data_IF_326198107359
#
_entry.id   IF_326198107359
#
_cell.length_a   1.000
_cell.length_b   1.000
_cell.length_c   1.000
_cell.angle_alpha   90.00
_cell.angle_beta   90.00
_cell.angle_gamma   90.00
#
_symmetry.space_group_name_H-M   'P 1'
#
loop_
_entity.id
_entity.type
_entity.pdbx_description
1 polymer ?
#
# COMPACT_ATOMS: atom_id res chain seq x y z
N UNK A 1 2.09 12.32 19.84
CA UNK A 1 2.93 13.42 20.04
C UNK A 1 2.93 14.44 18.77
N UNK A 2 2.71 15.78 18.54
CA UNK A 2 3.00 16.67 17.58
C UNK A 2 4.23 17.32 17.69
N UNK A 3 5.24 17.33 17.19
CA UNK A 3 6.29 18.51 17.30
C UNK A 3 6.52 18.92 15.94
N UNK A 4 7.35 20.39 15.97
CA UNK A 4 7.86 20.96 14.55
C UNK A 4 9.45 20.87 14.73
N UNK A 5 9.57 21.14 13.65
CA UNK A 5 11.45 20.74 13.13
C UNK A 5 11.63 21.36 12.27
N UNK A 6 13.34 21.65 12.16
CA UNK A 6 14.11 22.13 10.91
C UNK A 6 14.89 21.01 10.57
N UNK A 7 15.37 20.59 8.56
CA UNK A 7 16.19 20.10 8.77
C UNK A 7 16.32 18.27 8.83
N UNK A 8 17.40 17.77 8.97
CA UNK A 8 17.11 16.40 9.50
C UNK A 8 16.62 16.73 11.18
N UNK A 9 15.87 15.80 11.48
CA UNK A 9 15.67 15.51 13.32
C UNK A 9 15.19 13.89 13.54
N UNK A 10 15.44 13.53 14.68
CA UNK A 10 14.93 12.47 15.00
C UNK A 10 14.37 13.01 16.35
N UNK A 11 13.46 11.94 16.27
CA UNK A 11 11.92 11.88 17.16
C UNK A 11 11.98 11.14 18.74
N UNK A 12 12.42 11.47 19.48
CA UNK A 12 12.22 10.13 20.55
C UNK A 12 10.91 9.63 20.96
N UNK A 13 10.72 8.49 20.59
CA UNK A 13 9.30 8.01 20.87
C UNK A 13 8.99 7.45 22.44
N UNK A 14 10.24 7.27 23.08
CA UNK A 14 10.40 6.30 24.55
C UNK A 14 10.12 4.90 24.24
N UNK A 15 9.66 4.02 25.41
CA UNK A 15 9.76 2.69 24.98
C UNK A 15 8.38 1.86 24.76
N UNK A 16 8.47 1.28 23.56
CA UNK A 16 7.47 0.67 22.88
C UNK A 16 6.55 0.01 23.49
N UNK A 17 4.81 -0.13 23.65
CA UNK A 17 4.00 -1.03 24.58
C UNK A 17 4.10 -2.09 24.28
N UNK A 18 3.45 -3.25 25.11
CA UNK A 18 3.39 -4.38 24.79
C UNK A 18 2.62 -4.90 23.33
N UNK A 19 3.96 -5.95 22.69
CA UNK A 19 3.09 -5.88 21.25
C UNK A 19 3.09 -4.96 20.30
N UNK A 20 3.49 -4.01 20.48
CA UNK A 20 3.85 -3.06 19.00
C UNK A 20 4.39 -3.59 17.99
N UNK A 21 3.82 -3.32 16.81
CA UNK A 21 4.51 -3.81 15.81
C UNK A 21 5.16 -3.05 14.66
N UNK A 22 4.84 -1.58 14.77
CA UNK A 22 5.05 -0.83 13.37
C UNK A 22 4.65 0.70 14.69
N UNK A 23 5.35 1.75 13.53
CA UNK A 23 5.87 3.13 13.75
C UNK A 23 4.40 3.70 13.24
N UNK A 24 3.23 4.45 13.51
CA UNK A 24 2.47 5.09 12.59
C UNK A 24 3.20 6.54 12.66
N UNK A 25 3.43 7.44 11.21
CA UNK A 25 4.03 8.41 11.09
C UNK A 25 2.77 9.29 10.28
N UNK A 26 2.35 10.72 10.71
CA UNK A 26 1.91 11.71 10.05
C UNK A 26 3.02 12.43 9.88
N UNK A 27 3.44 13.06 8.75
CA UNK A 27 4.31 14.07 8.16
C UNK A 27 3.56 15.35 7.82
N UNK A 28 3.44 16.18 7.98
CA UNK A 28 2.80 17.57 7.81
C UNK A 28 4.04 18.41 7.08
N UNK A 29 3.97 19.28 6.30
CA UNK A 29 4.92 19.88 5.69
C UNK A 29 4.75 21.12 5.74
N UNK A 30 5.64 22.20 6.26
CA UNK A 30 5.79 23.81 6.11
C UNK A 30 6.45 24.43 5.29
N UNK A 31 7.37 23.82 4.20
CA UNK A 31 7.95 24.24 3.90
C UNK A 31 8.45 23.31 2.58
N UNK A 32 7.84 23.67 1.28
CA UNK A 32 8.63 22.72 -0.15
C UNK A 32 9.99 22.03 0.00
N UNK A 33 9.82 20.69 -0.12
CA UNK A 33 11.21 19.72 -0.32
C UNK A 33 10.95 18.50 -0.28
N UNK A 34 12.28 17.86 0.06
CA UNK A 34 12.13 16.54 0.21
C UNK A 34 12.50 15.57 1.71
N UNK A 35 11.31 14.92 1.83
CA UNK A 35 11.71 14.38 3.31
C UNK A 35 11.53 12.43 2.98
N UNK A 36 12.69 12.44 3.83
CA UNK A 36 13.10 10.93 3.73
C UNK A 36 12.60 9.81 5.06
N UNK A 37 12.28 8.85 5.19
CA UNK A 37 11.75 8.18 6.26
C UNK A 37 12.56 6.99 6.42
N UNK A 38 13.12 6.75 7.95
CA UNK A 38 14.22 5.84 8.78
C UNK A 38 14.90 4.50 7.51
N UNK A 39 13.23 3.88 6.76
CA UNK A 39 13.24 2.81 5.36
C UNK A 39 14.20 3.34 4.31
N UNK A 40 14.07 4.75 4.29
CA UNK A 40 14.28 4.97 2.90
C UNK A 40 13.30 5.41 1.90
N UNK A 41 11.76 5.27 2.44
CA UNK A 41 10.76 5.68 1.90
C UNK A 41 11.32 7.58 1.92
N UNK A 42 10.35 7.79 0.76
CA UNK A 42 10.43 9.37 0.95
C UNK A 42 9.22 10.06 0.41
N UNK A 43 9.10 11.26 0.66
CA UNK A 43 7.90 12.44 0.62
C UNK A 43 8.16 13.32 0.05
N UNK A 44 7.95 13.84 -1.42
CA UNK A 44 8.99 15.00 -1.89
C UNK A 44 6.89 15.87 -2.14
N UNK A 45 7.29 17.42 -2.15
CA UNK A 45 6.46 18.45 -1.93
C UNK A 45 6.96 19.78 -2.83
N UNK A 46 6.38 19.68 -3.77
CA UNK A 46 6.91 21.03 -4.96
C UNK A 46 6.36 22.21 -4.22
N UNK A 47 5.42 22.13 -3.89
CA UNK A 47 4.30 23.35 -3.40
C UNK A 47 3.22 23.00 -2.11
N UNK A 48 2.68 24.07 -1.31
CA UNK A 48 2.53 23.69 -0.34
C UNK A 48 1.09 24.38 -0.98
N UNK A 49 -0.26 23.82 -1.13
CA UNK A 49 -1.19 24.00 -1.07
C UNK A 49 -2.21 24.98 0.23
N UNK A 50 -3.18 25.57 -0.05
CA UNK A 50 -3.97 26.62 0.67
C UNK A 50 -4.50 25.33 1.93
N UNK A 51 -5.19 24.28 1.23
CA UNK A 51 -5.45 23.37 1.91
C UNK A 51 -4.49 22.75 2.77
N UNK A 52 -4.20 22.79 3.88
CA UNK A 52 -3.41 21.98 4.63
C UNK A 52 -3.26 20.58 4.83
N UNK A 53 -4.29 19.77 4.63
CA UNK A 53 -4.27 18.27 4.70
C UNK A 53 -3.61 17.72 2.98
N UNK A 54 -3.16 18.49 2.15
CA UNK A 54 -2.47 17.90 0.95
C UNK A 54 -0.84 18.45 0.91
N UNK A 55 -0.80 18.95 2.14
CA UNK A 55 0.47 19.34 2.43
C UNK A 55 1.35 17.93 3.90
N UNK A 56 0.20 16.68 3.75
CA UNK A 56 0.71 15.84 4.75
C UNK A 56 0.72 14.46 3.75
N UNK A 57 1.59 13.69 4.76
CA UNK A 57 1.85 12.28 4.06
C UNK A 57 2.14 11.79 5.69
N UNK A 58 0.95 10.70 5.45
CA UNK A 58 1.14 9.19 6.40
C UNK A 58 1.44 7.91 6.25
N UNK A 59 2.75 7.62 7.03
CA UNK A 59 3.67 6.58 6.59
C UNK A 59 3.51 5.62 7.93
N UNK A 60 3.58 4.53 7.70
CA UNK A 60 3.83 3.13 8.43
C UNK A 60 4.82 1.99 8.17
N UNK A 61 5.86 2.40 9.61
CA UNK A 61 7.01 1.12 9.10
C UNK A 61 6.78 0.17 10.49
N UNK A 62 7.51 -0.80 10.09
CA UNK A 62 7.83 -1.88 11.35
C UNK A 62 8.74 -1.68 12.07
N UNK A 63 8.38 -2.24 13.00
CA UNK A 63 8.54 -1.56 14.49
C UNK A 63 10.26 -2.70 14.70
N UNK A 64 11.45 -1.93 14.55
CA UNK A 64 12.53 -2.80 14.56
C UNK A 64 12.39 -3.18 16.33
N UNK A 65 13.57 -4.56 16.44
CA UNK A 65 13.66 -4.71 17.97
C UNK A 65 14.38 -3.26 18.61
N UNK A 66 14.29 -3.01 19.89
CA UNK A 66 14.73 -1.52 20.13
C UNK A 66 15.00 -0.44 19.52
N UNK A 67 13.88 -0.22 18.67
CA UNK A 67 13.82 0.99 18.20
C UNK A 67 12.79 1.95 18.97
N UNK A 68 13.97 3.00 19.89
CA UNK A 68 13.35 4.11 20.45
C UNK A 68 12.72 5.17 19.81
N UNK A 69 13.32 5.58 18.70
CA UNK A 69 13.21 6.78 18.12
C UNK A 69 13.20 6.92 16.45
N UNK A 70 12.87 7.86 15.85
CA UNK A 70 12.82 7.73 14.42
C UNK A 70 13.15 9.09 13.60
N UNK A 71 14.14 8.97 12.58
CA UNK A 71 14.69 9.79 11.71
C UNK A 71 14.27 10.11 10.48
N UNK A 72 13.77 11.46 10.73
CA UNK A 72 13.36 11.80 8.83
C UNK A 72 14.51 12.80 8.76
N UNK A 73 15.26 12.07 7.70
CA UNK A 73 16.08 13.32 6.79
C UNK A 73 15.53 14.43 5.84
N UNK A 74 16.03 15.50 6.47
CA UNK A 74 15.37 16.59 5.01
C UNK A 74 16.45 17.74 4.83
N UNK A 75 16.31 18.65 4.22
CA UNK A 75 17.23 20.00 3.76
C UNK A 75 17.37 20.53 4.28
N UNK A 76 18.66 21.46 5.22
CA UNK A 76 18.70 21.95 6.47
C UNK A 76 17.54 23.41 6.78
N UNK A 77 17.07 23.97 5.42
CA UNK A 77 15.75 24.64 5.54
C UNK A 77 14.67 24.25 5.78
N UNK A 78 14.04 23.05 5.58
CA UNK A 78 13.18 21.99 5.41
C UNK A 78 12.60 22.15 6.44
N UNK A 79 11.13 23.11 6.85
CA UNK A 79 10.50 22.94 8.50
C UNK A 79 9.43 21.66 8.12
N UNK A 80 8.78 21.00 8.56
CA UNK A 80 7.88 20.12 8.91
C UNK A 80 7.26 19.80 10.80
N UNK A 81 6.41 19.49 10.97
CA UNK A 81 5.93 18.91 11.88
C UNK A 81 5.90 17.43 11.46
N UNK A 82 5.63 16.58 12.82
CA UNK A 82 5.92 14.97 12.94
C UNK A 82 4.87 14.38 13.74
N UNK A 83 3.46 13.53 13.70
CA UNK A 83 2.72 13.16 14.92
C UNK A 83 3.27 11.45 14.32
N UNK A 84 4.45 11.25 15.92
CA UNK A 84 4.73 9.78 15.65
C UNK A 84 4.11 9.11 16.64
N UNK A 85 3.33 7.65 16.47
CA UNK A 85 3.05 6.87 17.47
C UNK A 85 2.97 5.36 17.28
N UNK A 86 3.34 4.29 18.52
CA UNK A 86 3.37 2.76 18.13
C UNK A 86 2.01 2.20 17.71
N UNK A 87 2.00 1.28 17.20
CA UNK A 87 0.61 0.58 16.51
C UNK A 87 1.16 -1.11 16.68
N UNK A 88 0.20 -0.97 16.89
CA UNK A 88 -0.10 -2.91 16.68
C UNK A 88 -0.85 -3.55 15.42
N UNK A 89 -0.23 -3.28 14.09
CA UNK A 89 -0.42 -3.57 13.26
C UNK A 89 -0.42 -4.94 13.10
N UNK A 90 -1.71 -5.91 12.69
CA UNK A 90 -1.82 -7.40 12.53
C UNK A 90 -2.40 -7.57 10.97
N UNK A 91 -1.21 -8.31 10.40
CA UNK A 91 -1.81 -8.61 8.62
C UNK A 91 -2.37 -9.91 8.99
N UNK A 92 -3.44 -9.45 8.60
CA UNK A 92 -4.57 -10.92 8.53
C UNK A 92 -3.56 -12.38 6.99
N UNK A 93 -3.67 -13.22 7.71
CA UNK A 93 -3.25 -14.00 6.68
C UNK A 93 -4.29 -14.48 5.77
N UNK A 94 -3.47 -15.25 4.64
CA UNK A 94 -4.14 -15.05 3.48
C UNK A 94 -5.70 -16.28 3.79
N UNK A 95 -6.93 -15.91 3.52
CA UNK A 95 -7.57 -17.02 3.22
C UNK A 95 -7.28 -18.42 2.23
N UNK A 96 -7.99 -19.61 2.30
CA UNK A 96 -8.01 -20.76 1.43
C UNK A 96 -9.56 -21.43 1.17
N UNK A 97 -9.77 -21.14 0.42
CA UNK A 97 -10.97 -21.33 0.17
C UNK A 97 -11.09 -22.66 0.06
N UNK A 98 -12.70 -23.60 -0.46
CA UNK A 98 -12.84 -25.37 -0.72
C UNK A 98 -12.19 -25.97 -1.38
N UNK A 99 -11.52 -25.04 -2.68
CA UNK A 99 -10.52 -25.57 -3.55
C UNK A 99 -9.02 -25.29 -3.18
N UNK A 100 -8.62 -25.22 -2.29
CA UNK A 100 -7.52 -24.92 -1.66
C UNK A 100 -6.73 -23.82 -2.01
N UNK A 101 -7.23 -22.96 -2.90
CA UNK A 101 -6.92 -21.81 -3.58
C UNK A 101 -7.09 -20.59 -2.75
N UNK A 102 -5.61 -19.75 -2.36
CA UNK A 102 -5.28 -18.80 -1.53
C UNK A 102 -5.81 -17.12 -1.90
N UNK A 103 -6.50 -16.65 -1.13
CA UNK A 103 -6.83 -15.14 -1.50
C UNK A 103 -6.81 -14.23 -0.07
N UNK A 104 -6.76 -12.78 -1.04
CA UNK A 104 -6.27 -11.91 0.12
C UNK A 104 -5.65 -10.64 -0.49
N UNK A 105 -5.01 -9.82 0.37
CA UNK A 105 -3.65 -9.05 0.09
C UNK A 105 -2.65 -9.44 -0.40
N UNK A 106 -2.18 -9.46 -1.32
CA UNK A 106 -0.24 -9.32 -1.42
C UNK A 106 0.02 -8.88 -0.57
N UNK A 107 1.57 -9.67 -0.20
CA UNK A 107 2.32 -8.50 0.85
C UNK A 107 3.46 -9.14 0.41
N UNK A 108 4.60 -8.77 0.70
CA UNK A 108 6.11 -9.50 1.10
C UNK A 108 6.07 -10.88 2.15
N UNK A 109 5.18 -10.46 2.95
CA UNK A 109 5.14 -11.64 4.01
C UNK A 109 4.26 -12.66 3.68
N UNK A 110 3.11 -12.60 3.05
CA UNK A 110 2.24 -13.40 2.95
C UNK A 110 2.43 -14.13 1.04
N UNK A 111 3.33 -13.65 0.31
CA UNK A 111 3.51 -13.93 -0.78
C UNK A 111 2.20 -13.27 -2.14
N UNK A 112 2.09 -13.93 -3.38
CA UNK A 112 0.95 -13.59 -4.10
C UNK A 112 -0.18 -14.42 -3.72
N UNK A 113 -1.09 -14.10 -3.42
CA UNK A 113 -2.40 -15.33 -3.47
C UNK A 113 -3.05 -15.21 -4.94
N UNK A 114 -3.55 -16.58 -4.79
CA UNK A 114 -4.42 -17.09 -6.04
C UNK A 114 -5.23 -16.05 -6.70
N UNK A 115 -6.31 -15.84 -5.50
CA UNK A 115 -6.78 -14.22 -6.27
C UNK A 115 -6.39 -13.16 -5.29
N UNK A 116 -6.43 -11.91 -6.02
CA UNK A 116 -6.15 -10.69 -5.37
C UNK A 116 -7.73 -10.00 -5.09
N UNK A 117 -7.52 -9.64 -3.82
CA UNK A 117 -8.56 -8.58 -3.36
C UNK A 117 -7.96 -7.02 -4.38
N UNK A 118 -9.59 -6.69 -4.92
CA UNK A 118 -9.71 -5.78 -5.80
C UNK A 118 -10.83 -4.52 -5.32
N UNK A 119 -11.59 -3.40 -5.85
CA UNK A 119 -12.39 -2.75 -6.29
C UNK A 119 -12.86 -2.64 -7.54
N UNK A 120 -14.21 -3.72 -8.04
CA UNK A 120 -14.59 -3.68 -9.03
C UNK A 120 -15.00 -2.00 -9.58
N UNK A 121 -15.76 -2.02 -11.00
CA UNK A 121 -15.98 -0.93 -12.12
C UNK A 121 -17.09 -0.14 -10.89
N UNK A 122 -18.19 -1.50 -10.38
CA UNK A 122 -19.12 -1.15 -9.52
C UNK A 122 -19.21 -0.68 -8.48
N UNK A 123 -17.93 -0.40 -7.77
CA UNK A 123 -17.20 -0.12 -6.56
C UNK A 123 -17.44 -0.93 -5.68
N UNK A 124 -18.02 -2.23 -5.65
CA UNK A 124 -17.82 -3.44 -4.88
C UNK A 124 -16.61 -4.21 -4.43
N UNK A 125 -15.98 -4.69 -3.72
CA UNK A 125 -14.73 -5.24 -3.17
C UNK A 125 -15.27 -6.86 -3.67
N UNK A 126 -14.05 -7.57 -4.54
CA UNK A 126 -13.90 -9.25 -4.84
C UNK A 126 -12.33 -9.08 -5.11
N UNK A 127 -12.36 -9.98 -5.80
CA UNK A 127 -11.23 -10.66 -5.97
C UNK A 127 -10.77 -11.66 -7.24
N UNK A 128 -9.91 -11.08 -7.90
CA UNK A 128 -9.28 -11.55 -9.27
C UNK A 128 -7.95 -12.37 -9.05
N UNK A 129 -8.12 -13.56 -10.01
CA UNK A 129 -7.18 -14.24 -10.59
C UNK A 129 -5.65 -13.22 -10.46
N UNK A 130 -4.91 -14.25 -9.99
CA UNK A 130 -3.31 -13.71 -9.90
C UNK A 130 -2.70 -13.45 -11.26
N UNK A 131 -3.26 -14.67 -12.04
CA UNK A 131 -3.12 -15.42 -13.38
C UNK A 131 -3.64 -14.50 -14.46
N UNK A 132 -4.74 -14.07 -14.34
CA UNK A 132 -5.54 -12.83 -15.09
C UNK A 132 -4.84 -11.51 -15.17
N UNK A 133 -4.49 -11.07 -13.60
CA UNK A 133 -3.93 -10.15 -13.12
C UNK A 133 -2.44 -9.27 -13.92
N UNK A 134 -1.90 -10.21 -13.77
CA UNK A 134 -0.67 -10.11 -14.69
C UNK A 134 -0.17 -10.24 -15.81
N UNK A 135 -1.10 -10.66 -16.31
CA UNK A 135 -1.59 -10.60 -17.76
C UNK A 135 -0.39 -11.00 -18.92
N UNK A 136 -0.15 -12.20 -18.36
CA UNK A 136 1.03 -13.11 -19.23
C UNK A 136 2.38 -13.39 -18.65
N UNK A 137 3.03 -13.93 -19.26
CA UNK A 137 4.42 -14.53 -19.19
C UNK A 137 5.56 -13.28 -18.50
N UNK A 138 6.62 -13.18 -17.49
CA UNK A 138 6.96 -11.86 -17.39
C UNK A 138 8.43 -12.56 -18.49
N UNK A 139 8.67 -11.16 -18.88
CA UNK A 139 9.81 -11.14 -20.04
C UNK A 139 11.17 -11.67 -19.43
N UNK A 140 11.47 -12.59 -20.12
CA UNK A 140 13.01 -13.53 -19.65
C UNK A 140 14.13 -13.10 -20.34
N UNK A 141 14.31 -11.35 -21.03
CA UNK A 141 15.53 -11.19 -21.35
C UNK A 141 15.17 -9.54 -21.27
N UNK A 142 16.54 -8.89 -21.28
CA UNK A 142 15.95 -7.44 -21.81
C UNK A 142 15.39 -7.16 -22.84
N UNK A 143 15.67 -7.31 -23.91
CA UNK A 143 15.02 -7.38 -25.30
C UNK A 143 13.94 -7.42 -25.48
N UNK A 144 13.19 -8.66 -24.69
CA UNK A 144 11.73 -9.23 -24.45
C UNK A 144 11.48 -8.29 -23.62
N UNK A 145 11.58 -7.66 -22.84
CA UNK A 145 11.23 -6.18 -21.70
C UNK A 145 10.91 -5.11 -22.96
N UNK A 146 11.93 -4.50 -23.22
CA UNK A 146 11.49 -3.71 -24.64
C UNK A 146 10.34 -4.37 -25.29
N UNK A 147 10.46 -4.91 -25.82
CA UNK A 147 9.41 -5.55 -27.16
C UNK A 147 7.68 -6.08 -26.08
N UNK A 148 8.20 -6.05 -24.82
CA UNK A 148 6.92 -5.99 -24.18
C UNK A 148 6.51 -5.29 -23.60
N UNK A 149 7.53 -4.02 -23.09
CA UNK A 149 6.80 -2.37 -23.28
C UNK A 149 6.18 -1.92 -23.87
N UNK A 150 7.18 -2.09 -24.85
CA UNK A 150 6.39 -1.12 -26.52
C UNK A 150 5.25 -1.51 -27.17
N UNK A 151 4.85 -2.54 -26.81
CA UNK A 151 3.48 -3.51 -27.70
C UNK A 151 2.13 -2.96 -26.61
N UNK A 152 1.73 -1.70 -27.06
CA UNK A 152 0.40 -1.42 -26.32
C UNK A 152 -0.48 -2.51 -26.24
N UNK A 153 -0.70 -2.57 -25.28
CA UNK A 153 -1.98 -3.51 -24.64
C UNK A 153 -3.35 -2.82 -24.38
N UNK A 154 -4.55 -2.84 -24.66
CA UNK A 154 -5.98 -2.87 -24.71
C UNK A 154 -5.93 -2.82 -22.97
N UNK A 155 -6.67 -1.65 -22.33
CA UNK A 155 -6.93 -2.40 -21.00
C UNK A 155 -7.97 -3.77 -21.00
N UNK A 156 -7.79 -4.31 -20.02
CA UNK A 156 -8.19 -5.60 -19.76
C UNK A 156 -9.75 -5.62 -18.70
N UNK A 157 -10.54 -6.39 -19.54
CA UNK A 157 -11.12 -6.63 -18.07
C UNK A 157 -11.36 -8.03 -17.79
N UNK A 158 -11.47 -7.98 -16.03
CA UNK A 158 -10.78 -8.81 -15.47
C UNK A 158 -12.17 -9.37 -14.74
N UNK A 159 -13.08 -10.55 -14.91
CA UNK A 159 -13.97 -10.81 -14.20
C UNK A 159 -13.85 -10.77 -12.43
N UNK A 160 -14.50 -9.96 -11.51
CA UNK A 160 -14.06 -10.09 -9.83
C UNK A 160 -15.03 -10.97 -9.56
N UNK A 161 -14.96 -12.06 -8.40
CA UNK A 161 -14.96 -12.89 -8.12
C UNK A 161 -15.44 -12.60 -6.28
N UNK A 162 -16.18 -13.46 -5.90
CA UNK A 162 -16.33 -14.01 -4.24
C UNK A 162 -15.08 -14.82 -3.91
N UNK A 163 -14.60 -14.70 -2.79
CA UNK A 163 -13.81 -15.61 -1.87
C UNK A 163 -13.44 -17.02 -2.51
N UNK A 164 -14.86 -17.67 -3.23
CA UNK A 164 -15.14 -19.13 -3.61
C UNK A 164 -14.45 -19.04 -4.90
N UNK A 165 -14.14 -17.84 -5.53
CA UNK A 165 -13.11 -17.68 -7.03
C UNK A 165 -14.10 -18.40 -8.01
N UNK A 166 -15.24 -18.36 -7.95
CA UNK A 166 -16.59 -19.16 -8.59
C UNK A 166 -17.48 -18.08 -9.00
N UNK A 167 -18.38 -17.60 -8.17
CA UNK A 167 -19.01 -16.31 -8.15
C UNK A 167 -18.84 -14.77 -8.58
N UNK A 168 -18.88 -14.50 -9.53
CA UNK A 168 -18.58 -13.33 -10.29
C UNK A 168 -19.32 -12.28 -9.79
N UNK A 169 -18.92 -11.27 -9.14
CA UNK A 169 -19.31 -10.19 -8.84
C UNK A 169 -18.85 -8.91 -9.43
N UNK A 170 -18.71 -8.54 -10.24
CA UNK A 170 -17.91 -7.49 -10.92
C UNK A 170 -17.12 -7.76 -12.33
N UNK A 171 -16.48 -6.84 -12.68
CA UNK A 171 -15.60 -6.54 -13.90
C UNK A 171 -14.46 -5.42 -12.74
N UNK A 172 -12.90 -6.07 -12.96
CA UNK A 172 -12.24 -4.71 -12.93
C UNK A 172 -11.42 -4.42 -13.62
N UNK A 173 -11.28 -3.45 -14.50
CA UNK A 173 -9.99 -2.94 -15.29
C UNK A 173 -8.65 -2.80 -14.64
N UNK A 174 -8.21 -3.47 -15.40
CA UNK A 174 -6.67 -3.74 -15.43
C UNK A 174 -6.17 -2.58 -16.63
N UNK A 175 -5.43 -1.33 -16.04
CA UNK A 175 -4.94 -0.49 -17.29
C UNK A 175 -3.41 -1.87 -18.02
N UNK A 176 -3.70 -1.56 -19.76
CA UNK A 176 -2.51 -1.93 -20.13
C UNK A 176 -1.10 -1.75 -20.06
N UNK A 177 -0.04 -1.99 -20.03
CA UNK A 177 1.33 -1.79 -19.47
C UNK A 177 1.78 0.00 -20.21
N UNK A 178 2.38 0.59 -19.18
CA UNK A 178 2.47 2.13 -18.96
C UNK A 178 1.83 2.65 -18.42
N UNK A 179 0.76 2.38 -17.57
CA UNK A 179 -0.02 2.94 -16.10
C UNK A 179 0.59 2.73 -15.15
N UNK A 180 0.96 4.04 -14.07
CA UNK A 180 1.84 3.82 -13.12
C UNK A 180 0.94 3.03 -12.06
N UNK A 181 1.63 2.69 -11.23
CA UNK A 181 0.65 2.06 -9.64
C UNK A 181 -0.86 3.10 -9.48
N UNK A 182 -1.66 1.96 -9.61
CA UNK A 182 -2.76 2.31 -8.90
C UNK A 182 -2.69 3.10 -7.86
N UNK A 183 -3.00 4.75 -7.72
CA UNK A 183 -3.24 4.85 -6.28
C UNK A 183 -4.04 4.10 -5.78
N UNK A 184 -3.90 3.22 -4.42
CA UNK A 184 -5.01 2.73 -3.70
C UNK A 184 -5.68 4.36 -3.23
N UNK A 185 -6.89 4.12 -3.39
CA UNK A 185 -7.04 5.13 -2.74
C UNK A 185 -6.75 4.99 -1.23
N UNK A 186 -6.68 5.22 -0.10
CA UNK A 186 -5.94 5.01 1.32
C UNK A 186 -6.91 4.03 2.23
N UNK A 187 -8.14 3.89 1.24
CA UNK A 187 -8.93 2.92 2.15
C UNK A 187 -8.71 1.15 1.67
N UNK A 188 -8.34 0.56 2.64
CA UNK A 188 -8.17 -0.59 2.11
C UNK A 188 -9.23 -1.11 1.80
N UNK A 189 -9.21 -2.34 0.87
CA UNK A 189 -10.63 -2.93 0.46
C UNK A 189 -10.97 -3.87 1.77
N UNK A 190 -12.41 -3.50 1.84
CA UNK A 190 -12.91 -4.52 3.37
C UNK A 190 -12.98 -5.85 2.29
N UNK A 191 -12.41 -6.67 2.58
CA UNK A 191 -12.26 -8.29 2.05
C UNK A 191 -13.54 -8.92 2.30
N UNK A 192 -14.42 -9.27 1.00
CA UNK A 192 -15.57 -9.81 1.29
C UNK A 192 -15.25 -11.25 2.18
N UNK A 193 -16.07 -11.30 3.25
CA UNK A 193 -15.64 -12.77 3.49
C UNK A 193 -17.35 -13.66 3.00
N UNK A 194 -17.04 -15.01 2.82
CA UNK A 194 -18.23 -15.35 2.53
C UNK A 194 -18.94 -15.32 3.76
N UNK A 195 -20.53 -14.87 4.37
CA UNK A 195 -21.22 -14.68 5.12
C UNK A 195 -21.35 -16.52 5.43
N UNK A 196 -20.87 -16.66 6.65
CA UNK A 196 -21.68 -17.84 7.49
C UNK A 196 -22.92 -18.00 7.25
N UNK A 197 -23.10 -19.44 7.06
CA UNK A 197 -24.53 -19.79 6.79
C UNK A 197 -25.21 -19.03 7.80
N UNK A 198 -26.63 -18.59 7.58
CA UNK A 198 -27.56 -18.29 8.41
C UNK A 198 -27.82 -19.07 9.22
N UNK A 199 -28.20 -18.56 10.58
CA UNK A 199 -28.71 -19.85 11.54
C UNK A 199 -30.48 -19.71 11.20
#
# INVERSE_FOLDING_TARGET
>A
MTETYTGTATVELGDPPEGATGVEMTLTVLTAGSFEFPDGASATFHELHTDTRANSSGYTIPLAPGQHCVTIKAEPESRWQLTAKYVKQVRTALGVNAKGETYGVESQENGTPDLIAVIATNGGSGYVYAKDLYGGPMPTSPEDAVKNFNTPRPPREIPVYLSDGETRVGIFEAAGSGGGIPSYPSRSPALPTADAPAN
#
